data_IF_128170843176
#
_entry.id   IF_128170843176
#
_cell.length_a   1.000
_cell.length_b   1.000
_cell.length_c   1.000
_cell.angle_alpha   90.00
_cell.angle_beta   90.00
_cell.angle_gamma   90.00
#
_symmetry.space_group_name_H-M   'P 1'
#
loop_
_entity.id
_entity.type
_entity.pdbx_description
1 polymer ?
#
# COMPACT_ATOMS: atom_id res chain seq x y z
N UNK A 1 -5.69 2.38 -11.62
CA UNK A 1 -5.61 1.29 -9.71
C UNK A 1 -6.54 2.05 -8.83
N UNK A 2 -5.83 3.09 -8.27
CA UNK A 2 -6.11 3.93 -7.14
C UNK A 2 -7.78 3.96 -7.21
N UNK A 3 -7.97 4.73 -8.21
CA UNK A 3 -9.28 5.18 -8.74
C UNK A 3 -10.27 3.81 -8.72
N UNK A 4 -10.41 2.98 -9.34
CA UNK A 4 -10.88 1.61 -9.32
C UNK A 4 -11.26 0.99 -8.09
N UNK A 5 -9.80 1.03 -6.96
CA UNK A 5 -10.62 0.75 -5.81
C UNK A 5 -11.40 1.39 -5.24
N UNK A 6 -11.42 3.16 -4.99
CA UNK A 6 -12.50 3.72 -4.69
C UNK A 6 -13.66 3.27 -5.03
N UNK A 7 -13.64 3.02 -6.45
CA UNK A 7 -15.07 2.68 -7.12
C UNK A 7 -15.33 1.19 -6.66
N UNK A 8 -14.43 0.50 -6.77
CA UNK A 8 -14.94 -1.00 -6.32
C UNK A 8 -15.25 -1.73 -5.24
N UNK A 9 -14.48 -0.52 -3.76
CA UNK A 9 -15.00 -0.82 -3.08
C UNK A 9 -16.02 0.09 -2.05
N UNK A 10 -16.79 1.38 -2.95
CA UNK A 10 -17.91 1.91 -2.78
C UNK A 10 -18.81 0.60 -2.73
N UNK A 11 -18.77 -0.13 -4.44
CA UNK A 11 -19.96 -0.70 -4.94
C UNK A 11 -19.96 -2.22 -3.92
N UNK A 12 -18.90 -2.54 -3.72
CA UNK A 12 -18.74 -3.89 -2.60
C UNK A 12 -19.22 -3.50 -1.19
N UNK A 13 -19.47 -2.24 -0.91
CA UNK A 13 -19.89 -1.81 0.37
C UNK A 13 -21.48 -1.58 0.62
N UNK A 14 -21.78 -1.35 -0.66
CA UNK A 14 -22.74 -0.51 -0.84
C UNK A 14 -23.99 -2.11 -1.18
N UNK A 15 -23.00 -3.04 -1.44
CA UNK A 15 -23.36 -4.51 -2.27
C UNK A 15 -24.16 -4.65 -3.38
N UNK A 16 -23.63 -3.85 -4.41
CA UNK A 16 -23.94 -3.73 -5.13
C UNK A 16 -23.64 -4.81 -6.17
N UNK A 17 -21.97 -4.55 -6.21
CA UNK A 17 -20.98 -5.34 -7.08
C UNK A 17 -21.57 -7.18 -7.12
N UNK A 18 -22.13 -7.32 -6.38
CA UNK A 18 -22.69 -8.89 -6.21
C UNK A 18 -24.42 -8.64 -6.99
N UNK A 19 -25.09 -7.48 -6.88
CA UNK A 19 -26.21 -7.66 -7.14
C UNK A 19 -26.48 -6.98 -8.60
N UNK A 20 -25.62 -5.95 -9.32
CA UNK A 20 -26.15 -5.03 -10.04
C UNK A 20 -24.92 -5.57 -11.09
N UNK A 21 -23.52 -6.43 -11.08
CA UNK A 21 -22.36 -6.14 -11.62
C UNK A 21 -22.28 -7.67 -12.40
N UNK A 22 -22.43 -7.77 -14.02
CA UNK A 22 -21.68 -9.50 -14.43
C UNK A 22 -20.95 -9.57 -14.05
N UNK A 23 -21.26 -10.98 -13.99
CA UNK A 23 -19.78 -11.67 -14.05
C UNK A 23 -18.81 -11.64 -14.95
N UNK A 24 -19.02 -11.37 -16.17
CA UNK A 24 -18.43 -10.70 -17.13
C UNK A 24 -17.63 -9.05 -17.04
N UNK A 25 -18.28 -8.55 -16.43
CA UNK A 25 -17.66 -7.24 -16.48
C UNK A 25 -16.29 -7.51 -15.36
N UNK A 26 -16.89 -8.49 -14.24
CA UNK A 26 -16.05 -8.80 -12.98
C UNK A 26 -14.58 -9.50 -13.82
N UNK A 27 -14.57 -10.15 -14.60
CA UNK A 27 -13.56 -10.83 -15.49
C UNK A 27 -12.77 -10.03 -16.34
N UNK A 28 -13.41 -9.29 -16.69
CA UNK A 28 -12.77 -8.36 -17.65
C UNK A 28 -11.91 -7.03 -16.67
N UNK A 29 -12.74 -6.81 -15.79
CA UNK A 29 -11.74 -6.10 -14.71
C UNK A 29 -10.78 -6.49 -14.23
N UNK A 30 -11.26 -8.09 -13.37
CA UNK A 30 -9.77 -8.67 -12.96
C UNK A 30 -8.28 -9.02 -14.19
N UNK A 31 -9.36 -9.27 -15.37
CA UNK A 31 -7.89 -9.31 -16.29
C UNK A 31 -6.87 -8.22 -16.62
N UNK A 32 -7.96 -7.10 -16.71
CA UNK A 32 -7.56 -5.34 -16.70
C UNK A 32 -6.41 -5.10 -15.58
N UNK A 33 -6.75 -5.54 -14.26
CA UNK A 33 -5.94 -5.44 -13.20
C UNK A 33 -4.57 -6.12 -13.55
N UNK A 34 -4.81 -7.59 -13.61
CA UNK A 34 -3.31 -8.55 -14.27
C UNK A 34 -2.63 -7.59 -15.27
N UNK A 35 -3.26 -7.12 -16.43
CA UNK A 35 -2.31 -6.63 -17.80
C UNK A 35 -1.63 -5.45 -16.87
N UNK A 36 -1.88 -5.04 -15.89
CA UNK A 36 -0.66 -4.22 -15.22
C UNK A 36 -0.12 -4.42 -14.12
N UNK A 37 0.14 -5.83 -14.44
CA UNK A 37 1.17 -6.37 -13.35
C UNK A 37 2.71 -6.47 -14.39
N UNK A 38 3.49 -6.07 -13.54
CA UNK A 38 5.11 -5.69 -13.84
C UNK A 38 5.21 -7.10 -13.56
N UNK A 39 6.01 -7.90 -14.11
CA UNK A 39 6.34 -9.71 -14.06
C UNK A 39 7.70 -9.13 -14.44
N UNK A 40 8.71 -10.40 -13.67
CA UNK A 40 9.98 -10.52 -14.24
C UNK A 40 10.20 -10.77 -15.11
N UNK A 41 11.33 -10.05 -15.87
CA UNK A 41 12.00 -9.94 -17.02
C UNK A 41 12.17 -11.70 -17.34
N UNK A 42 12.22 -12.17 -18.39
CA UNK A 42 12.55 -13.47 -19.22
C UNK A 42 13.80 -14.06 -18.88
N UNK A 43 14.57 -13.36 -19.57
CA UNK A 43 16.25 -13.37 -19.79
C UNK A 43 17.14 -12.75 -19.07
N UNK A 44 16.91 -11.88 -17.99
CA UNK A 44 17.53 -11.36 -16.91
C UNK A 44 16.54 -10.86 -15.75
N UNK A 45 18.11 -10.10 -14.31
CA UNK A 45 17.63 -9.73 -13.57
C UNK A 45 17.32 -8.08 -13.27
N UNK A 46 17.43 -8.07 -14.25
CA UNK A 46 17.18 -6.59 -14.13
C UNK A 46 16.39 -5.52 -14.09
N UNK A 47 15.08 -6.06 -13.80
CA UNK A 47 13.64 -5.83 -13.23
C UNK A 47 13.43 -6.12 -11.74
N UNK A 48 14.16 -6.84 -10.90
CA UNK A 48 13.95 -7.84 -9.82
C UNK A 48 13.18 -6.69 -8.61
N UNK A 49 13.94 -5.29 -9.04
CA UNK A 49 13.19 -4.03 -7.69
C UNK A 49 12.55 -3.41 -8.32
N UNK A 50 11.70 -3.48 -9.65
CA UNK A 50 10.40 -2.53 -10.14
C UNK A 50 9.09 -3.72 -10.38
N UNK A 51 9.06 -4.63 -10.04
CA UNK A 51 8.09 -5.81 -10.22
C UNK A 51 6.13 -5.46 -9.15
N UNK A 52 5.67 -5.55 -9.20
CA UNK A 52 4.30 -5.07 -8.75
C UNK A 52 3.40 -4.84 -9.62
N UNK A 53 2.34 -4.09 -9.20
CA UNK A 53 1.14 -2.99 -10.37
C UNK A 53 1.30 -2.02 -11.13
N UNK A 54 1.38 -1.54 -11.79
CA UNK A 54 1.17 -0.35 -12.49
C UNK A 54 0.14 0.40 -12.07
N UNK A 55 -0.14 2.12 -12.18
CA UNK A 55 -1.21 2.75 -12.44
C UNK A 55 -2.43 2.48 -13.31
N UNK A 56 -1.88 2.37 -14.42
CA UNK A 56 -2.38 2.13 -15.91
C UNK A 56 -1.48 2.16 -16.89
N UNK A 57 -1.72 1.67 -17.96
CA UNK A 57 -1.21 0.96 -19.34
C UNK A 57 -0.60 2.06 -19.82
N UNK A 58 -0.21 3.26 -19.47
CA UNK A 58 1.35 4.49 -19.50
C UNK A 58 1.93 4.08 -20.48
N UNK A 59 2.56 2.99 -19.99
CA UNK A 59 3.97 2.34 -20.63
C UNK A 59 3.43 2.07 -22.02
N UNK A 60 2.38 2.08 -22.40
CA UNK A 60 2.15 1.77 -23.90
C UNK A 60 2.91 0.36 -24.49
N UNK A 61 2.41 -0.77 -22.85
CA UNK A 61 2.34 -2.19 -23.58
C UNK A 61 1.06 -2.51 -23.50
N UNK A 62 1.26 -3.88 -24.46
CA UNK A 62 0.09 -4.40 -25.03
C UNK A 62 -0.67 -5.18 -24.04
N UNK A 63 -1.77 -5.44 -23.99
CA UNK A 63 -2.49 -5.82 -23.12
C UNK A 63 -2.69 -7.41 -22.92
N UNK A 64 -1.64 -7.95 -21.61
CA UNK A 64 -1.49 -9.74 -21.96
C UNK A 64 -1.57 -10.10 -20.25
N UNK A 65 -3.50 -9.82 -20.03
CA UNK A 65 -3.70 -10.35 -18.43
C UNK A 65 -2.98 -11.97 -18.15
N UNK A 66 -2.71 -13.00 -19.06
CA UNK A 66 -2.24 -13.98 -18.56
C UNK A 66 -0.68 -13.85 -19.01
N UNK A 67 0.13 -13.32 -19.31
CA UNK A 67 1.50 -13.27 -19.19
C UNK A 67 2.17 -13.93 -17.73
N UNK A 68 3.17 -14.39 -17.88
CA UNK A 68 4.10 -14.93 -16.74
C UNK A 68 5.47 -14.46 -16.56
N UNK A 69 5.55 -13.68 -17.49
CA UNK A 69 6.93 -12.92 -17.67
C UNK A 69 6.81 -11.84 -18.61
N UNK A 70 7.57 -10.69 -18.83
CA UNK A 70 7.43 -9.21 -19.45
C UNK A 70 9.10 -9.46 -19.75
N UNK A 71 8.92 -8.58 -21.39
CA UNK A 71 10.31 -7.53 -21.58
C UNK A 71 10.40 -6.69 -20.72
N UNK A 72 11.70 -6.56 -20.35
CA UNK A 72 12.08 -5.46 -19.00
C UNK A 72 12.20 -3.92 -20.58
N UNK A 73 11.24 -2.61 -19.86
CA UNK A 73 11.58 -1.80 -20.51
C UNK A 73 11.95 -0.76 -19.66
N UNK A 74 12.83 -0.18 -20.14
CA UNK A 74 13.19 1.16 -19.16
C UNK A 74 12.03 2.19 -18.79
N UNK A 75 12.38 2.76 -17.52
CA UNK A 75 11.36 3.19 -16.86
C UNK A 75 9.78 2.84 -16.58
N UNK A 76 9.40 1.70 -16.93
CA UNK A 76 8.51 0.64 -16.72
C UNK A 76 8.47 0.20 -15.13
N UNK A 77 7.74 0.79 -14.36
CA UNK A 77 8.03 0.26 -12.81
C UNK A 77 6.73 0.12 -11.78
N UNK A 78 6.28 -0.67 -11.27
CA UNK A 78 5.68 -0.99 -10.46
C UNK A 78 5.71 0.73 -9.58
N UNK A 79 4.53 0.61 -8.83
CA UNK A 79 4.28 1.81 -7.43
C UNK A 79 3.51 0.87 -6.34
N UNK A 80 4.58 0.99 -4.90
CA UNK A 80 3.70 0.03 -4.22
C UNK A 80 2.62 0.16 -3.82
N UNK A 81 1.55 2.08 -3.76
CA UNK A 81 0.80 1.90 -3.80
C UNK A 81 -0.69 1.47 -4.81
N UNK A 82 -0.14 1.02 -5.69
CA UNK A 82 -0.95 0.28 -6.69
C UNK A 82 -0.97 -0.56 -6.84
N UNK A 83 0.52 -1.40 -6.33
CA UNK A 83 0.32 -3.26 -5.67
C UNK A 83 -0.63 -3.34 -4.52
N UNK A 84 -0.44 -2.74 -3.88
CA UNK A 84 -1.88 -2.61 -2.52
C UNK A 84 -2.92 -2.67 -3.14
N UNK A 85 -3.85 -1.72 -3.72
CA UNK A 85 -4.94 -1.31 -3.94
C UNK A 85 -5.02 -2.11 -5.50
N UNK A 86 -4.47 -2.74 -6.20
CA UNK A 86 -4.43 -3.79 -7.37
C UNK A 86 -4.80 -5.60 -6.16
N UNK A 87 -3.91 -5.60 -5.33
CA UNK A 87 -4.13 -6.60 -4.78
C UNK A 87 -5.35 -6.63 -3.90
N UNK A 88 -5.85 -5.88 -3.55
CA UNK A 88 -7.32 -5.21 -2.63
C UNK A 88 -8.33 -5.49 -3.64
N UNK A 89 -8.30 -4.96 -5.30
CA UNK A 89 -9.23 -4.77 -6.00
C UNK A 89 -9.65 -6.40 -6.66
N UNK A 90 -8.41 -7.44 -6.53
CA UNK A 90 -8.72 -8.54 -7.37
C UNK A 90 -9.17 -9.28 -5.90
N UNK A 91 -8.97 -8.96 -4.60
CA UNK A 91 -9.68 -9.74 -3.51
C UNK A 91 -11.17 -9.70 -3.36
N UNK A 92 -11.60 -8.14 -4.00
CA UNK A 92 -13.07 -7.04 -3.84
C UNK A 92 -13.61 -8.08 -5.21
N UNK A 93 -13.05 -8.18 -5.97
CA UNK A 93 -13.72 -8.80 -7.44
C UNK A 93 -13.76 -10.57 -6.97
N UNK A 94 -13.26 -11.28 -6.00
CA UNK A 94 -13.29 -12.32 -5.68
C UNK A 94 -11.96 -13.52 -6.57
N UNK A 95 -11.05 -12.87 -7.11
CA UNK A 95 -10.10 -13.33 -7.44
C UNK A 95 -9.10 -14.00 -6.19
N UNK A 96 -8.47 -15.22 -6.57
CA UNK A 96 -7.67 -15.96 -5.73
C UNK A 96 -6.61 -15.81 -5.33
N UNK A 97 -5.82 -14.47 -6.63
CA UNK A 97 -4.97 -14.42 -6.44
C UNK A 97 -3.52 -15.03 -7.45
N UNK A 98 -4.40 -16.19 -7.95
CA UNK A 98 -2.99 -17.51 -8.75
C UNK A 98 -2.55 -16.66 -9.49
N UNK A 99 -2.37 -16.47 -10.28
CA UNK A 99 -2.11 -14.91 -11.24
C UNK A 99 -1.07 -14.10 -10.87
N UNK A 100 -0.48 -13.79 -9.21
CA UNK A 100 -0.23 -13.06 -8.64
C UNK A 100 1.64 -13.25 -8.50
N UNK A 101 2.36 -13.03 -9.26
CA UNK A 101 3.67 -12.97 -8.65
C UNK A 101 4.07 -12.69 -7.75
N UNK A 102 3.71 -13.39 -6.33
CA UNK A 102 3.95 -12.88 -4.70
C UNK A 102 5.51 -12.97 -4.62
N UNK A 103 6.69 -13.96 -5.30
CA UNK A 103 7.98 -13.63 -4.84
C UNK A 103 7.99 -12.50 -5.67
N UNK A 104 8.34 -12.23 -6.90
CA UNK A 104 8.96 -11.13 -7.57
C UNK A 104 7.94 -9.87 -6.98
N UNK A 105 7.20 -9.57 -6.09
CA UNK A 105 6.18 -8.63 -5.15
C UNK A 105 7.48 -8.43 -3.54
N UNK A 106 7.17 -9.60 -3.41
CA UNK A 106 8.59 -9.53 -2.37
C UNK A 106 9.52 -9.25 -2.08
N UNK A 107 10.24 -9.44 -3.30
CA UNK A 107 11.69 -9.71 -3.72
C UNK A 107 11.49 -7.55 -3.90
N UNK A 108 10.54 -7.31 -4.57
CA UNK A 108 10.29 -5.46 -5.12
C UNK A 108 10.24 -5.02 -3.82
N UNK A 109 9.81 -5.38 -2.82
CA UNK A 109 9.52 -5.04 -1.51
C UNK A 109 10.62 -4.82 -0.96
N UNK A 110 11.58 -5.94 -0.88
CA UNK A 110 13.09 -5.76 -0.28
C UNK A 110 13.76 -4.72 -0.43
N UNK A 111 13.68 -4.10 -1.69
CA UNK A 111 14.38 -3.26 -2.55
C UNK A 111 14.57 -1.91 -2.66
N UNK A 112 12.97 -1.84 -1.90
CA UNK A 112 12.20 -0.47 -1.72
C UNK A 112 12.36 -0.56 -0.05
N UNK A 113 12.59 -1.01 0.67
CA UNK A 113 12.67 -0.73 2.32
C UNK A 113 14.49 0.03 2.05
N UNK A 114 14.55 0.97 2.89
CA UNK A 114 15.64 1.35 3.52
C UNK A 114 16.89 1.23 4.71
N UNK A 115 18.06 1.50 4.68
CA UNK A 115 18.62 1.23 5.90
C UNK A 115 17.65 1.70 7.00
N UNK A 116 17.26 3.02 7.28
CA UNK A 116 16.48 3.34 8.49
C UNK A 116 15.02 2.81 8.67
N UNK A 117 14.74 1.96 8.05
CA UNK A 117 13.36 0.91 7.93
C UNK A 117 12.24 1.86 7.24
N UNK A 118 12.18 2.97 6.76
CA UNK A 118 11.47 3.40 5.89
C UNK A 118 11.12 2.85 4.62
N UNK A 119 10.07 3.25 3.46
CA UNK A 119 9.95 2.25 2.54
C UNK A 119 9.65 3.72 1.18
N UNK A 120 10.77 3.25 0.32
CA UNK A 120 10.72 3.91 -0.85
C UNK A 120 9.28 3.55 -2.16
N UNK A 121 8.43 4.12 -2.51
CA UNK A 121 7.38 3.90 -3.73
C UNK A 121 7.30 3.25 -4.80
N UNK A 122 8.49 3.17 -5.01
CA UNK A 122 9.65 2.59 -6.38
C UNK A 122 11.16 3.01 -6.37
N UNK A 123 11.19 2.21 -7.25
CA UNK A 123 12.92 2.34 -7.32
C UNK A 123 13.33 3.43 -7.69
N UNK A 124 14.35 4.34 -6.93
CA UNK A 124 15.21 5.43 -7.06
C UNK A 124 14.23 6.36 -6.88
N UNK A 125 13.36 6.33 -6.11
CA UNK A 125 12.54 7.50 -5.42
C UNK A 125 12.98 7.66 -4.38
N UNK A 126 12.82 9.24 -4.07
CA UNK A 126 13.85 10.26 -2.56
C UNK A 126 12.23 9.75 -1.54
N UNK A 127 11.30 9.92 -1.78
CA UNK A 127 9.59 9.96 -0.86
C UNK A 127 10.20 8.64 0.20
N UNK A 128 9.79 8.92 1.43
CA UNK A 128 9.89 8.46 2.06
C UNK A 128 8.70 8.70 3.38
N UNK A 129 7.63 8.64 2.74
CA UNK A 129 6.46 8.57 3.96
C UNK A 129 6.06 7.35 4.68
N UNK A 130 4.82 7.21 5.51
CA UNK A 130 4.77 6.42 6.68
C UNK A 130 3.79 5.56 5.58
N UNK A 131 3.27 6.17 4.79
CA UNK A 131 1.71 5.70 3.94
C UNK A 131 2.49 4.46 3.07
N UNK A 132 3.55 4.39 2.46
CA UNK A 132 4.61 3.16 2.31
C UNK A 132 4.62 2.01 3.05
N UNK A 133 4.75 2.45 4.37
CA UNK A 133 5.04 1.33 5.28
C UNK A 133 3.41 0.87 5.23
N UNK A 134 2.47 1.48 5.62
CA UNK A 134 0.85 0.78 5.38
C UNK A 134 0.93 0.08 4.13
N UNK A 135 1.03 1.01 3.12
CA UNK A 135 1.23 -0.77 1.93
C UNK A 135 1.81 -1.32 1.67
N UNK A 136 3.26 -1.79 2.10
CA UNK A 136 4.03 -2.53 2.40
C UNK A 136 3.67 -4.01 3.14
N UNK A 137 2.96 -3.10 4.54
CA UNK A 137 2.39 -4.22 5.36
C UNK A 137 1.29 -4.29 4.82
N UNK A 138 0.30 -3.97 4.05
CA UNK A 138 -0.67 -4.61 3.46
C UNK A 138 -0.72 -5.57 2.38
N UNK A 139 0.54 -5.54 1.65
CA UNK A 139 0.82 -6.57 0.74
C UNK A 139 1.39 -7.27 1.56
N UNK A 140 2.16 -7.26 2.14
CA UNK A 140 2.84 -8.50 2.88
C UNK A 140 2.33 -9.84 3.85
N UNK A 141 0.61 -8.82 4.62
CA UNK A 141 -0.42 -9.53 4.97
C UNK A 141 -1.35 -10.17 4.00
N UNK A 142 -1.33 -9.80 3.07
CA UNK A 142 -2.68 -10.20 2.04
C UNK A 142 -1.65 -11.30 1.35
N UNK A 143 -0.81 -11.27 1.13
CA UNK A 143 -0.28 -12.33 0.55
C UNK A 143 0.47 -13.58 1.82
N UNK A 144 -0.03 -12.91 2.87
CA UNK A 144 0.96 -14.04 4.03
C UNK A 144 2.22 -14.46 4.06
N UNK A 145 2.77 -13.22 3.76
CA UNK A 145 4.18 -13.67 3.46
C UNK A 145 5.08 -12.22 3.73
N UNK A 146 5.92 -12.24 5.06
CA UNK A 146 6.99 -10.99 5.45
C UNK A 146 7.66 -11.23 5.48
N UNK A 147 8.62 -11.81 4.17
CA UNK A 147 10.08 -12.24 4.09
C UNK A 147 10.67 -10.93 2.95
N UNK A 148 9.79 -10.05 2.63
CA UNK A 148 9.76 -8.94 1.59
C UNK A 148 10.79 -7.78 2.64
N UNK A 149 10.40 -7.75 3.87
CA UNK A 149 10.33 -6.64 4.65
C UNK A 149 11.83 -6.59 5.82
N UNK A 150 12.20 -5.79 6.46
CA UNK A 150 12.85 -5.97 7.94
C UNK A 150 12.01 -5.26 9.03
N UNK A 151 11.19 -6.19 9.60
CA UNK A 151 9.89 -5.90 10.74
C UNK A 151 10.56 -4.65 11.64
N UNK A 152 12.06 -5.13 12.01
CA UNK A 152 12.13 -4.82 13.16
C UNK A 152 12.72 -3.45 12.86
N UNK A 153 13.22 -3.50 11.83
CA UNK A 153 13.48 -1.61 11.25
C UNK A 153 12.83 -0.92 10.90
N UNK A 154 11.65 -1.27 10.48
CA UNK A 154 10.07 -0.61 9.94
C UNK A 154 9.47 -0.65 11.47
N UNK A 155 9.22 -0.99 12.38
CA UNK A 155 9.10 -1.24 14.30
C UNK A 155 9.98 0.42 14.71
N UNK A 156 11.23 0.06 14.25
CA UNK A 156 12.02 1.26 15.05
C UNK A 156 11.66 2.51 14.00
N UNK A 157 11.48 2.66 12.63
CA UNK A 157 11.26 4.10 11.91
C UNK A 157 10.21 4.32 12.60
N UNK A 158 8.59 3.51 12.46
CA UNK A 158 7.86 4.43 13.02
C UNK A 158 7.48 4.65 14.27
N UNK A 159 8.32 4.00 15.33
CA UNK A 159 8.34 4.79 16.45
C UNK A 159 9.18 6.56 16.39
N UNK A 160 10.37 6.09 15.99
CA UNK A 160 10.83 7.27 15.45
C UNK A 160 10.11 8.50 14.39
N UNK A 161 8.58 8.43 14.14
CA UNK A 161 7.86 8.74 13.32
C UNK A 161 6.28 9.34 14.60
N UNK A 162 6.12 9.39 15.68
CA UNK A 162 5.68 9.82 16.84
C UNK A 162 6.25 11.07 16.94
N UNK A 163 5.11 11.77 17.15
CA UNK A 163 5.61 13.40 17.49
C UNK A 163 5.29 13.81 19.04
N UNK A 164 5.50 14.57 19.67
CA UNK A 164 5.38 14.90 20.95
C UNK A 164 4.30 15.35 21.51
N UNK A 165 3.19 15.30 20.25
CA UNK A 165 1.54 15.21 20.76
C UNK A 165 1.02 13.79 20.60
N UNK A 166 2.15 12.63 20.44
CA UNK A 166 1.80 11.55 20.18
C UNK A 166 1.79 10.73 19.55
N UNK A 167 0.61 11.30 18.34
CA UNK A 167 0.19 11.00 17.09
C UNK A 167 1.64 10.68 16.39
N UNK A 168 1.34 9.92 14.71
CA UNK A 168 2.23 9.62 13.79
C UNK A 168 2.53 11.12 13.25
N UNK A 169 3.64 10.94 12.70
CA UNK A 169 3.88 12.29 11.43
C UNK A 169 4.58 11.34 10.51
N UNK A 170 4.05 11.92 8.87
CA UNK A 170 4.93 11.23 7.80
C UNK A 170 5.88 10.91 7.90
N UNK A 171 7.10 11.84 8.18
CA UNK A 171 8.43 11.63 8.68
C UNK A 171 8.93 12.03 9.41
N UNK A 172 10.12 11.51 10.57
CA UNK A 172 10.41 11.77 11.49
C UNK A 172 10.87 13.59 11.84
N UNK A 173 10.26 14.40 13.26
CA UNK A 173 10.40 15.42 13.59
C UNK A 173 9.52 16.35 13.02
N UNK A 174 8.08 15.82 12.06
CA UNK A 174 7.14 16.63 11.54
C UNK A 174 6.13 16.55 12.51
N UNK A 175 4.73 17.03 11.86
CA UNK A 175 3.59 17.33 12.69
C UNK A 175 2.73 15.56 12.62
N UNK A 176 1.96 15.43 14.11
CA UNK A 176 1.70 14.08 13.46
C UNK A 176 0.12 14.56 12.40
N UNK A 177 -0.74 13.57 11.56
CA UNK A 177 -0.94 13.37 11.03
C UNK A 177 -2.40 12.59 10.89
N UNK A 178 -3.66 12.64 11.03
CA UNK A 178 -4.29 11.76 11.15
C UNK A 178 -4.23 10.49 10.15
N UNK A 179 -4.42 10.98 8.98
CA UNK A 179 -3.90 9.96 7.65
C UNK A 179 -2.62 9.06 7.91
N UNK A 180 -1.59 9.65 8.62
CA UNK A 180 -0.65 9.35 8.95
C UNK A 180 -0.28 8.52 10.57
N UNK A 181 -0.89 8.51 11.31
CA UNK A 181 -1.56 7.90 12.37
C UNK A 181 -2.16 6.48 12.25
N UNK A 182 -3.38 6.69 10.87
CA UNK A 182 -3.14 5.26 10.75
C UNK A 182 -3.01 4.87 10.08
N UNK A 183 -2.29 5.05 9.04
CA UNK A 183 -1.55 4.27 8.28
C UNK A 183 -0.03 3.74 9.67
N UNK A 184 0.91 4.59 10.60
CA UNK A 184 1.13 3.82 11.16
C UNK A 184 0.99 2.46 11.82
N UNK A 185 -0.30 3.14 12.34
CA UNK A 185 -1.08 2.63 13.84
C UNK A 185 -1.30 1.26 12.97
N UNK A 186 -2.12 1.15 11.75
CA UNK A 186 -2.79 -0.11 10.81
C UNK A 186 -1.60 -0.79 11.00
N UNK A 187 -0.59 -0.07 10.21
CA UNK A 187 1.14 -0.71 9.80
C UNK A 187 1.41 -2.13 11.17
N UNK A 188 1.74 -0.83 12.05
CA UNK A 188 1.81 -1.98 13.13
C UNK A 188 1.00 -2.76 13.65
N UNK A 189 -0.18 -3.08 13.85
CA UNK A 189 -1.73 -4.46 13.75
C UNK A 189 -1.60 -5.12 12.72
N UNK A 190 -1.07 -5.13 11.47
CA UNK A 190 -1.07 -5.92 10.79
C UNK A 190 0.71 -6.73 11.05
N UNK A 191 1.27 -6.14 11.23
CA UNK A 191 2.57 -6.59 11.60
C UNK A 191 2.19 -7.41 13.05
N UNK A 192 1.51 -7.50 13.55
CA UNK A 192 1.19 -7.99 15.12
C UNK A 192 1.95 -6.82 16.63
N UNK A 193 2.35 -5.80 15.98
CA UNK A 193 3.66 -5.27 16.81
C UNK A 193 3.11 -4.56 17.37
N UNK A 194 1.78 -3.94 17.72
CA UNK A 194 0.86 -2.93 17.79
C UNK A 194 1.60 -2.51 19.24
N UNK A 195 1.19 -3.10 20.23
CA UNK A 195 1.80 -2.81 21.85
C UNK A 195 3.52 -2.20 21.78
N UNK A 196 4.28 -2.79 21.10
CA UNK A 196 5.95 -2.55 21.12
C UNK A 196 6.11 -1.49 20.09
N UNK A 197 5.22 -0.86 19.08
CA UNK A 197 5.50 0.21 18.45
C UNK A 197 5.29 1.55 18.66
N UNK A 198 3.61 1.17 19.99
CA UNK A 198 3.61 2.76 20.34
C UNK A 198 3.71 2.91 21.35
N UNK A 199 4.15 4.40 21.71
CA UNK A 199 5.18 4.96 22.40
C UNK A 199 4.42 5.42 24.01
N UNK A 200 3.08 5.53 23.52
CA UNK A 200 2.34 5.94 24.83
C UNK A 200 0.83 5.51 24.08
N UNK A 201 -0.10 4.51 24.51
CA UNK A 201 -1.03 4.14 23.73
C UNK A 201 -2.15 5.10 24.67
N UNK A 202 -2.14 5.47 25.89
CA UNK A 202 -3.64 6.20 26.01
C UNK A 202 -3.34 7.83 25.67
N UNK A 203 -2.04 8.45 25.55
CA UNK A 203 -2.14 9.72 25.34
C UNK A 203 -2.30 9.73 23.54
N UNK A 204 -1.26 8.74 22.54
CA UNK A 204 -2.31 8.12 20.90
C UNK A 204 -3.54 8.11 21.47
N UNK A 205 -4.34 7.58 22.16
CA UNK A 205 -5.64 7.61 22.22
C UNK A 205 -6.62 8.61 22.33
N UNK A 206 -6.24 9.65 23.59
CA UNK A 206 -6.48 10.78 23.34
C UNK A 206 -6.39 12.05 22.31
N UNK A 207 -5.31 11.61 22.05
CA UNK A 207 -5.06 12.92 20.53
C UNK A 207 -5.46 12.07 19.55
N UNK A 208 -5.96 11.18 19.25
CA UNK A 208 -7.11 10.90 17.98
C UNK A 208 -8.58 11.23 18.35
N UNK A 209 -8.87 11.34 19.77
CA UNK A 209 -10.14 11.77 20.20
C UNK A 209 -10.68 13.32 20.47
N UNK A 210 -8.93 13.94 20.24
CA UNK A 210 -9.27 15.70 20.14
C UNK A 210 -9.48 15.88 18.74
N UNK A 211 -9.68 14.69 17.61
CA UNK A 211 -9.70 14.79 16.54
C UNK A 211 -11.47 14.89 16.11
N UNK A 212 -11.56 14.64 17.13
CA UNK A 212 -13.62 14.42 17.25
C UNK A 212 -13.95 16.15 17.22
N UNK A 213 -14.60 16.64 16.59
CA UNK A 213 -15.46 17.89 16.75
C UNK A 213 -16.73 17.47 16.23
N UNK A 214 -17.58 18.58 15.22
CA UNK A 214 -18.90 17.64 14.54
C UNK A 214 -18.70 17.03 13.90
N UNK A 215 -17.08 16.51 13.17
CA UNK A 215 -16.67 15.27 12.32
C UNK A 215 -15.03 14.98 13.04
N UNK A 216 -14.57 14.72 11.96
CA UNK A 216 -13.20 14.40 12.29
C UNK A 216 -11.83 15.53 11.88
N UNK A 217 -11.28 16.15 12.20
CA UNK A 217 -9.79 16.56 11.68
C UNK A 217 -9.02 15.67 11.75
N UNK A 218 -7.95 16.20 10.75
CA UNK A 218 -6.83 15.32 10.75
C UNK A 218 -5.51 16.25 11.45
N UNK A 219 -5.88 17.58 11.77
CA UNK A 219 -4.27 18.15 12.41
C UNK A 219 -5.35 18.95 13.32
N UNK A 220 -4.25 19.09 14.33
CA UNK A 220 -4.49 20.10 15.71
C UNK A 220 -4.93 21.41 14.83
N UNK A 221 -4.91 21.90 14.26
CA UNK A 221 -4.48 23.66 13.57
C UNK A 221 -5.63 23.64 12.62
N UNK A 222 -6.51 22.20 12.16
CA UNK A 222 -7.21 22.72 11.12
C UNK A 222 -8.19 23.61 11.23
N UNK A 223 -7.77 24.94 11.27
CA UNK A 223 -8.84 26.14 11.60
C UNK A 223 -9.83 25.86 10.60
N UNK A 224 -10.80 25.46 11.57
CA UNK A 224 -12.71 25.71 10.97
C UNK A 224 -12.73 27.43 11.08
N UNK A 225 -12.60 28.04 9.76
CA UNK A 225 -13.04 29.41 9.71
C UNK A 225 -14.69 29.01 9.96
N UNK A 226 -15.46 29.10 10.64
CA UNK A 226 -16.88 29.34 10.82
C UNK A 226 -17.61 30.75 10.56
#
# INVERSE_FOLDING_TARGET
>A
MTLAFFCLGALSLLGELENNVSEQNKRDWIDWIYAQQVLPARDSDDNKAVCGFRGSSWSGRTFEPYATTCEYIPYDSSHIANTYTALLNLLILGDDLSRVNKHAILETLRHLQQEDGSIAPTAGSLERDVRFIYCASSISYILNDWSGLDLEKTLEHIVQLQSYEYGIAQCPKQEAHGGSTFCGTAALSLMGKLDEGIVNRDELVKWCLFRQQGGFQALIWSITIH
#
